data_IF_639045132015
#
_entry.id   IF_639045132015
#
_cell.length_a   1.000
_cell.length_b   1.000
_cell.length_c   1.000
_cell.angle_alpha   90.00
_cell.angle_beta   90.00
_cell.angle_gamma   90.00
#
_symmetry.space_group_name_H-M   'P 1'
#
loop_
_entity.id
_entity.type
_entity.pdbx_description
1 polymer ?
#
# COMPACT_ATOMS: atom_id res chain seq x y z
N UNK A 1 -16.73 -1.52 -27.69
CA UNK A 1 -16.65 -2.17 -26.41
C UNK A 1 -14.90 -2.64 -27.06
N UNK A 2 -14.79 -3.36 -27.70
CA UNK A 2 -13.59 -3.49 -28.23
C UNK A 2 -12.28 -2.22 -28.31
N UNK A 3 -12.39 -1.38 -28.54
CA UNK A 3 -11.60 0.13 -28.63
C UNK A 3 -10.94 0.23 -27.06
N UNK A 4 -11.80 0.00 -26.22
CA UNK A 4 -11.59 0.24 -25.04
C UNK A 4 -10.58 -0.73 -24.31
N UNK A 5 -10.83 -2.07 -24.39
CA UNK A 5 -9.92 -2.88 -24.14
C UNK A 5 -8.37 -2.73 -25.04
N UNK A 6 -9.08 -2.29 -25.81
CA UNK A 6 -7.38 -2.12 -26.68
C UNK A 6 -6.25 -0.57 -26.23
N UNK A 7 -7.30 0.09 -25.96
CA UNK A 7 -6.47 1.25 -25.05
C UNK A 7 -6.07 1.30 -23.92
N UNK A 8 -6.97 0.32 -23.06
CA UNK A 8 -6.15 0.42 -21.81
C UNK A 8 -4.38 0.14 -21.07
N UNK A 9 -4.47 -1.21 -22.14
CA UNK A 9 -2.91 -1.40 -22.25
C UNK A 9 -1.68 -0.74 -22.22
N UNK A 10 -2.13 0.34 -23.27
CA UNK A 10 -1.29 1.30 -24.14
C UNK A 10 -1.44 2.49 -23.28
N UNK A 11 -2.41 2.84 -22.82
CA UNK A 11 -2.10 3.83 -21.73
C UNK A 11 -1.78 3.44 -20.45
N UNK A 12 -1.38 1.97 -19.68
CA UNK A 12 -1.01 1.81 -18.72
C UNK A 12 0.44 1.72 -19.15
N UNK A 13 0.86 1.19 -20.55
CA UNK A 13 2.08 1.34 -21.09
C UNK A 13 3.09 2.87 -21.00
N UNK A 14 1.84 3.70 -21.42
CA UNK A 14 2.28 5.26 -21.92
C UNK A 14 2.55 5.69 -20.14
N UNK A 15 1.92 5.64 -19.14
CA UNK A 15 2.07 5.94 -17.77
C UNK A 15 3.53 5.38 -17.50
N UNK A 16 3.58 3.83 -17.47
CA UNK A 16 4.60 3.23 -16.69
C UNK A 16 6.03 3.81 -18.08
N UNK A 17 6.32 4.49 -19.11
CA UNK A 17 7.35 4.54 -19.68
C UNK A 17 7.35 5.98 -19.39
N UNK A 18 6.47 7.15 -18.94
CA UNK A 18 6.36 8.53 -18.35
C UNK A 18 7.20 8.00 -17.09
N UNK A 19 6.65 7.47 -16.25
CA UNK A 19 7.70 7.14 -14.68
C UNK A 19 9.04 6.16 -15.04
N UNK A 20 9.43 5.63 -15.77
CA UNK A 20 10.87 5.15 -16.77
C UNK A 20 11.81 6.19 -16.87
N UNK A 21 11.03 7.14 -17.40
CA UNK A 21 11.76 8.41 -18.10
C UNK A 21 12.15 9.28 -16.85
N UNK A 22 11.27 9.37 -16.27
CA UNK A 22 11.25 10.55 -14.63
C UNK A 22 12.89 9.90 -13.88
N UNK A 23 12.37 8.30 -13.46
CA UNK A 23 13.54 7.79 -12.79
C UNK A 23 14.82 7.74 -13.26
N UNK A 24 15.11 7.70 -14.19
CA UNK A 24 16.28 8.00 -15.23
C UNK A 24 16.46 9.29 -15.27
N UNK A 25 15.96 10.43 -15.36
CA UNK A 25 16.07 11.51 -15.44
C UNK A 25 16.44 12.10 -14.02
N UNK A 26 15.67 11.70 -12.59
CA UNK A 26 16.08 11.56 -11.55
C UNK A 26 18.11 11.27 -11.14
N UNK A 27 17.93 10.08 -11.72
CA UNK A 27 19.17 9.24 -11.30
C UNK A 27 20.94 9.82 -12.50
N UNK A 28 20.14 10.75 -12.74
CA UNK A 28 20.90 11.61 -13.79
C UNK A 28 21.17 13.08 -13.20
N UNK A 29 20.45 13.82 -12.10
CA UNK A 29 19.98 14.93 -11.61
C UNK A 29 20.43 14.60 -10.64
N UNK A 30 21.75 14.84 -9.49
CA UNK A 30 22.02 14.93 -8.04
C UNK A 30 20.93 15.81 -7.21
N UNK A 31 20.96 16.68 -7.82
CA UNK A 31 20.11 17.97 -6.86
C UNK A 31 18.43 17.16 -6.71
N UNK A 32 18.40 16.46 -7.65
CA UNK A 32 17.07 15.75 -7.85
C UNK A 32 16.99 14.28 -7.24
N UNK A 33 17.49 13.71 -6.63
CA UNK A 33 18.38 12.35 -6.15
C UNK A 33 17.54 12.46 -4.46
N UNK A 34 16.62 11.67 -4.15
CA UNK A 34 15.55 10.95 -2.67
C UNK A 34 15.74 9.51 -2.92
N UNK A 35 17.05 9.04 -1.73
CA UNK A 35 16.84 7.68 -1.68
C UNK A 35 18.10 6.98 -2.20
N UNK A 36 18.00 5.80 -1.93
CA UNK A 36 19.07 5.03 -2.16
C UNK A 36 19.09 4.31 -3.72
N UNK A 37 19.87 3.89 -4.39
CA UNK A 37 19.50 3.16 -5.65
C UNK A 37 18.77 1.94 -5.40
N UNK A 38 18.75 1.31 -4.83
CA UNK A 38 18.40 0.05 -4.20
C UNK A 38 16.32 0.59 -3.77
N UNK A 39 16.20 1.75 -3.96
CA UNK A 39 14.63 1.61 -3.78
C UNK A 39 14.44 2.06 -4.87
N UNK A 40 15.05 2.04 -5.74
CA UNK A 40 14.59 1.90 -7.12
C UNK A 40 14.52 0.56 -7.46
N UNK A 41 15.00 -0.28 -7.12
CA UNK A 41 14.98 -1.55 -7.65
C UNK A 41 13.77 -2.21 -7.62
N UNK A 42 12.81 -1.96 -6.19
CA UNK A 42 11.01 -2.87 -6.06
C UNK A 42 10.58 -2.59 -7.52
N UNK A 43 10.58 -1.39 -7.96
CA UNK A 43 9.60 -1.02 -9.01
C UNK A 43 10.03 -1.37 -10.41
N UNK A 44 11.24 -1.59 -10.37
CA UNK A 44 11.97 -2.63 -11.45
C UNK A 44 11.93 -4.14 -11.61
N UNK A 45 11.85 -4.65 -10.23
CA UNK A 45 11.39 -6.04 -10.29
C UNK A 45 10.08 -6.20 -10.55
N UNK A 46 8.94 -5.16 -9.84
CA UNK A 46 7.33 -5.03 -11.11
C UNK A 46 7.23 -4.95 -12.32
N UNK A 47 7.62 -3.93 -12.78
CA UNK A 47 8.45 -4.02 -14.27
C UNK A 47 8.43 -5.03 -15.14
N UNK A 48 9.84 -6.40 -14.23
CA UNK A 48 9.72 -7.30 -15.07
C UNK A 48 8.82 -8.49 -15.28
N UNK A 49 7.75 -8.37 -13.73
CA UNK A 49 6.85 -9.14 -13.77
C UNK A 49 5.83 -8.89 -14.03
N UNK A 50 5.23 -7.29 -14.19
CA UNK A 50 4.15 -6.65 -15.47
C UNK A 50 4.64 -7.45 -16.79
N UNK A 51 5.62 -6.91 -17.14
CA UNK A 51 6.25 -7.07 -18.31
C UNK A 51 5.98 -8.75 -18.87
N UNK A 52 6.97 -9.44 -18.19
CA UNK A 52 6.58 -11.50 -18.01
C UNK A 52 5.20 -11.59 -18.72
N UNK A 53 4.33 -11.11 -17.52
CA UNK A 53 2.98 -11.63 -17.51
C UNK A 53 2.22 -10.81 -18.61
N UNK A 54 2.57 -9.17 -19.66
CA UNK A 54 2.00 -8.92 -20.09
C UNK A 54 2.34 -9.50 -21.84
N UNK A 55 4.04 -10.34 -21.66
CA UNK A 55 4.20 -11.20 -22.70
C UNK A 55 3.36 -12.75 -22.84
N UNK A 56 2.37 -12.94 -21.90
CA UNK A 56 1.89 -14.06 -21.32
C UNK A 56 0.55 -14.13 -22.37
N UNK A 57 0.01 -15.42 -22.91
CA UNK A 57 -0.73 -15.09 -24.48
C UNK A 57 -2.43 -15.28 -24.04
N UNK A 58 -3.29 -14.27 -24.85
CA UNK A 58 -4.54 -13.90 -24.37
C UNK A 58 -5.73 -14.69 -23.91
N UNK A 59 -5.47 -16.16 -24.20
CA UNK A 59 -6.16 -17.22 -24.59
C UNK A 59 -6.02 -17.86 -22.91
N UNK A 60 -4.93 -17.56 -21.93
CA UNK A 60 -4.88 -18.29 -20.53
C UNK A 60 -5.70 -17.49 -19.39
N UNK A 61 -6.55 -18.22 -18.52
CA UNK A 61 -6.77 -17.36 -17.20
C UNK A 61 -6.44 -16.18 -16.80
N UNK A 62 -5.01 -15.75 -17.21
CA UNK A 62 -4.44 -14.85 -16.95
C UNK A 62 -4.82 -13.41 -17.44
N UNK A 63 -5.69 -13.26 -18.56
CA UNK A 63 -5.83 -12.48 -19.08
C UNK A 63 -6.90 -11.51 -18.51
N UNK A 64 -8.20 -12.12 -17.76
CA UNK A 64 -9.13 -12.27 -16.88
C UNK A 64 -8.63 -11.15 -15.44
N UNK A 65 -7.41 -11.97 -15.01
CA UNK A 65 -6.80 -11.17 -13.59
C UNK A 65 -5.79 -10.05 -14.46
N UNK A 66 -5.37 -10.31 -15.19
CA UNK A 66 -4.75 -8.79 -15.74
C UNK A 66 -5.55 -7.82 -15.73
N UNK A 67 -6.39 -8.11 -16.52
CA UNK A 67 -7.74 -6.76 -17.10
C UNK A 67 -7.57 -5.89 -15.25
N UNK A 68 -8.55 -7.26 -14.32
CA UNK A 68 -8.70 -6.49 -13.04
C UNK A 68 -7.55 -5.69 -12.64
N UNK A 69 -6.16 -6.14 -12.36
CA UNK A 69 -5.09 -5.55 -11.96
C UNK A 69 -4.80 -4.12 -12.98
N UNK A 70 -5.07 -4.22 -14.03
CA UNK A 70 -4.66 -2.86 -14.54
C UNK A 70 -5.54 -2.47 -14.23
N UNK A 71 -7.30 -2.80 -14.28
CA UNK A 71 -8.13 -1.29 -13.83
C UNK A 71 -7.94 -0.86 -12.48
N UNK A 72 -7.46 -1.92 -11.42
CA UNK A 72 -6.80 -1.28 -10.29
C UNK A 72 -5.83 -0.34 -10.16
N UNK A 73 -4.74 -0.81 -11.30
CA UNK A 73 -3.97 0.40 -11.69
C UNK A 73 -4.41 2.02 -11.85
N UNK A 74 -5.84 1.53 -12.58
CA UNK A 74 -6.10 2.88 -13.22
C UNK A 74 -7.32 3.33 -12.16
N UNK A 75 -7.66 2.81 -11.52
CA UNK A 75 -8.17 3.56 -9.86
C UNK A 75 -7.35 4.04 -9.43
N UNK A 76 -6.23 3.29 -8.97
CA UNK A 76 -5.19 3.68 -7.74
C UNK A 76 -4.41 5.24 -8.50
N UNK A 77 -3.94 5.02 -9.74
CA UNK A 77 -4.04 6.63 -10.74
C UNK A 77 -4.90 7.75 -10.42
N UNK A 78 -6.25 7.57 -10.87
CA UNK A 78 -7.06 8.37 -10.68
C UNK A 78 -6.77 9.08 -8.86
N UNK A 79 -7.14 8.11 -8.33
CA UNK A 79 -7.04 8.41 -6.78
C UNK A 79 -5.93 9.47 -6.39
N UNK A 80 -4.55 8.62 -6.59
CA UNK A 80 -3.36 9.15 -6.42
C UNK A 80 -3.58 10.51 -7.03
N UNK A 81 -3.84 10.73 -8.06
CA UNK A 81 -3.39 12.35 -8.94
C UNK A 81 -4.13 12.65 -8.30
N UNK A 82 -5.80 12.45 -8.03
CA UNK A 82 -6.76 13.33 -6.92
C UNK A 82 -6.24 14.00 -5.58
N UNK A 83 -5.86 13.32 -4.80
CA UNK A 83 -4.58 13.66 -4.11
C UNK A 83 -3.74 14.17 -3.96
N UNK A 84 -2.39 13.96 -4.99
CA UNK A 84 -1.39 14.27 -5.18
C UNK A 84 -2.57 16.23 -5.63
N UNK A 85 -2.87 16.50 -6.93
CA UNK A 85 -3.73 17.58 -6.42
C UNK A 85 -4.00 18.39 -5.24
N UNK A 86 -5.13 17.83 -4.71
CA UNK A 86 -5.24 17.83 -3.08
C UNK A 86 -4.46 18.67 -2.15
N UNK A 87 -2.73 18.15 -2.52
CA UNK A 87 -1.86 17.87 -1.50
C UNK A 87 -1.07 19.33 -1.98
N UNK A 88 -1.17 20.10 -3.07
CA UNK A 88 -1.02 21.09 -3.51
C UNK A 88 -1.17 22.28 -3.03
N UNK A 89 -3.07 21.74 -3.61
CA UNK A 89 -3.84 22.95 -3.12
C UNK A 89 -3.68 22.99 -1.32
N UNK A 90 -3.43 22.41 -0.42
CA UNK A 90 -3.18 22.01 0.71
C UNK A 90 -1.98 22.37 1.59
N UNK A 91 -1.19 22.35 0.71
CA UNK A 91 -0.49 22.20 0.73
C UNK A 91 0.94 21.09 2.22
N UNK A 92 0.34 20.63 2.10
CA UNK A 92 0.77 18.80 2.67
C UNK A 92 0.58 17.77 2.25
N UNK A 93 2.06 17.47 1.69
CA UNK A 93 1.85 16.01 1.09
C UNK A 93 1.73 14.82 2.18
N UNK A 94 1.65 15.00 3.14
CA UNK A 94 1.25 14.33 4.43
C UNK A 94 -0.22 13.60 4.25
N UNK A 95 -0.46 14.34 3.95
CA UNK A 95 -2.18 13.39 3.06
C UNK A 95 -1.98 12.34 2.44
N UNK A 96 -1.04 11.85 1.64
CA UNK A 96 -0.31 10.97 1.14
C UNK A 96 -0.60 9.57 2.06
N UNK A 97 -0.23 9.66 3.30
CA UNK A 97 -0.11 8.73 4.52
C UNK A 97 -0.99 8.39 4.93
N UNK A 98 -2.28 8.76 4.32
CA UNK A 98 -3.86 8.61 4.77
C UNK A 98 -4.34 8.12 3.46
N UNK A 99 -4.15 8.54 2.33
CA UNK A 99 -4.81 7.79 1.30
C UNK A 99 -3.90 6.52 1.02
N UNK A 100 -2.58 6.31 1.15
CA UNK A 100 -2.14 4.87 1.24
C UNK A 100 -3.09 3.16 1.01
N UNK A 101 -3.09 3.51 2.18
CA UNK A 101 -4.07 2.13 2.54
C UNK A 101 -5.20 2.22 2.03
N UNK A 102 -6.00 3.57 1.84
CA UNK A 102 -7.00 4.07 0.55
C UNK A 102 -6.90 3.25 -0.90
N UNK A 103 -5.70 3.40 -1.40
CA UNK A 103 -5.74 3.38 -2.55
C UNK A 103 -5.64 1.87 -2.90
N UNK A 104 -5.63 1.06 -2.25
CA UNK A 104 -5.67 -0.43 -2.23
C UNK A 104 -7.32 -0.80 -1.37
N UNK A 105 -7.55 -0.57 -0.70
CA UNK A 105 -9.17 -0.65 -0.39
C UNK A 105 -9.95 -0.10 -1.51
N UNK A 106 -10.13 0.90 -2.10
CA UNK A 106 -10.86 1.72 -3.08
C UNK A 106 -10.65 1.15 -4.30
N UNK A 107 -9.92 0.47 -4.85
CA UNK A 107 -9.35 -0.43 -6.02
C UNK A 107 -10.26 -1.48 -6.16
N UNK A 108 -10.00 -2.11 -4.37
CA UNK A 108 -10.79 -3.48 -4.58
C UNK A 108 -12.47 -2.90 -4.20
N UNK A 109 -12.83 -2.05 -3.79
CA UNK A 109 -13.95 -2.28 -3.46
C UNK A 109 -14.99 -1.74 -4.85
N UNK A 110 -14.30 -0.93 -5.69
CA UNK A 110 -14.68 -0.60 -6.99
C UNK A 110 -15.06 -1.27 -8.14
N UNK A 111 -14.19 -2.18 -8.04
CA UNK A 111 -13.82 -3.23 -8.43
C UNK A 111 -15.34 -4.82 -8.41
N UNK A 112 -15.94 -4.88 -6.91
CA UNK A 112 -16.86 -5.81 -6.73
C UNK A 112 -18.01 -4.85 -6.77
N UNK A 113 -17.85 -3.25 -6.61
CA UNK A 113 -18.68 -2.74 -7.00
C UNK A 113 -19.78 -2.44 -8.28
N UNK A 114 -18.90 -2.79 -9.22
CA UNK A 114 -19.32 -3.25 -10.71
C UNK A 114 -19.91 -4.27 -11.00
N UNK A 115 -20.45 -5.18 -10.02
CA UNK A 115 -20.73 -6.74 -10.21
C UNK A 115 -22.43 -6.77 -9.57
N UNK A 116 -23.06 -7.15 -10.31
CA UNK A 116 -24.41 -7.22 -10.21
C UNK A 116 -25.12 -7.82 -8.75
N UNK A 117 -24.28 -8.80 -8.49
CA UNK A 117 -24.67 -9.33 -6.85
C UNK A 117 -23.14 -9.65 -6.61
N UNK A 118 -23.19 -10.35 -5.27
CA UNK A 118 -22.23 -10.19 -4.60
C UNK A 118 -22.03 -11.50 -3.30
N UNK A 119 -21.41 -12.45 -3.94
CA UNK A 119 -21.24 -13.92 -3.29
C UNK A 119 -20.86 -14.18 -1.58
N UNK A 120 -20.60 -15.07 -1.12
CA UNK A 120 -20.41 -14.78 0.54
C UNK A 120 -18.98 -14.73 0.06
N UNK A 121 -18.10 -14.73 -0.82
CA UNK A 121 -16.71 -14.54 -0.70
C UNK A 121 -16.38 -13.17 -1.17
N UNK A 122 -17.20 -12.31 -2.19
CA UNK A 122 -17.34 -11.17 -2.30
C UNK A 122 -17.09 -10.15 -1.45
N UNK A 123 -18.42 -10.45 -0.37
CA UNK A 123 -18.63 -10.04 0.82
C UNK A 123 -17.93 -10.22 1.96
N UNK A 124 -16.84 -11.17 1.77
CA UNK A 124 -16.11 -11.35 2.93
C UNK A 124 -15.17 -10.25 3.01
N UNK A 125 -14.09 -10.11 1.37
CA UNK A 125 -13.23 -9.65 0.78
C UNK A 125 -13.80 -7.94 0.97
N UNK A 126 -14.83 -8.19 0.66
CA UNK A 126 -15.54 -6.49 0.53
C UNK A 126 -15.39 -5.69 2.45
N UNK A 127 -15.62 -6.82 3.26
CA UNK A 127 -16.04 -6.23 4.70
C UNK A 127 -13.97 -6.05 5.44
N UNK A 128 -14.05 -7.12 4.88
CA UNK A 128 -12.26 -6.92 5.77
C UNK A 128 -11.21 -5.87 5.04
N UNK A 129 -11.36 -5.68 3.51
CA UNK A 129 -10.89 -4.49 2.53
C UNK A 129 -11.26 -3.58 3.36
N UNK A 130 -12.06 -3.40 3.29
CA UNK A 130 -13.28 -1.83 4.12
C UNK A 130 -12.64 -1.10 5.62
N UNK A 131 -12.57 -2.54 6.65
CA UNK A 131 -12.40 -2.62 7.56
C UNK A 131 -11.03 -1.99 7.80
N UNK A 132 -10.31 -2.80 7.33
CA UNK A 132 -8.61 -2.50 7.40
C UNK A 132 -8.45 -1.01 6.85
N UNK A 133 -9.14 -0.86 5.67
CA UNK A 133 -8.48 0.49 4.57
C UNK A 133 -9.35 1.54 5.45
N UNK A 134 -10.24 1.66 5.50
CA UNK A 134 -10.72 2.54 6.79
C UNK A 134 -10.24 2.98 8.08
N UNK A 135 -10.24 1.55 8.95
CA UNK A 135 -9.16 1.93 10.10
C UNK A 135 -7.70 2.62 9.41
N UNK A 136 -6.93 2.57 8.68
CA UNK A 136 -5.46 3.28 8.47
C UNK A 136 -5.80 4.49 8.44
N UNK A 137 -6.34 4.26 7.03
CA UNK A 137 -6.87 5.96 7.04
C UNK A 137 -7.46 7.10 7.92
N UNK A 138 -8.43 6.58 9.03
CA UNK A 138 -8.32 7.05 9.70
C UNK A 138 -7.64 7.26 10.93
N UNK A 139 -7.04 6.22 11.54
CA UNK A 139 -6.01 6.54 12.63
C UNK A 139 -4.83 7.28 12.38
N UNK A 140 -3.79 7.20 10.95
CA UNK A 140 -3.00 7.82 10.00
C UNK A 140 -4.02 9.15 10.19
N UNK A 141 -4.90 9.88 9.74
CA UNK A 141 -5.63 10.41 9.43
C UNK A 141 -6.31 11.34 10.73
N UNK A 142 -6.55 10.81 11.79
CA UNK A 142 -6.49 11.75 13.06
C UNK A 142 -5.14 11.84 14.01
N UNK A 143 -3.88 11.35 13.70
CA UNK A 143 -2.78 11.97 14.24
C UNK A 143 -2.32 12.67 13.45
N UNK A 144 -2.24 12.67 11.94
CA UNK A 144 -2.03 14.16 11.27
C UNK A 144 -2.63 15.54 11.57
N UNK A 145 -4.18 15.63 12.00
CA UNK A 145 -5.03 16.05 12.16
C UNK A 145 -4.48 16.56 13.48
N UNK A 146 -4.07 16.12 14.76
CA UNK A 146 -3.44 16.59 16.10
C UNK A 146 -2.40 17.09 16.18
N UNK A 147 -1.65 16.41 14.98
CA UNK A 147 -0.16 17.70 14.70
C UNK A 147 -0.33 18.93 14.27
N UNK A 148 -1.49 18.95 13.58
CA UNK A 148 -1.69 20.66 12.92
C UNK A 148 -1.04 20.99 11.67
N UNK A 149 0.35 20.39 11.48
CA UNK A 149 1.40 20.67 10.76
C UNK A 149 1.67 19.50 9.59
N UNK A 150 1.93 19.82 8.55
CA UNK A 150 2.42 18.70 7.72
C UNK A 150 4.02 17.92 8.35
N UNK A 151 3.93 16.53 8.07
CA UNK A 151 5.38 15.91 8.78
C UNK A 151 6.30 16.64 8.02
N UNK A 152 7.26 16.30 9.24
CA UNK A 152 8.80 16.99 9.02
C UNK A 152 9.24 16.50 7.78
N UNK A 153 8.99 15.18 7.12
CA UNK A 153 9.61 14.70 6.65
C UNK A 153 9.54 15.20 5.07
N UNK A 154 7.81 15.55 4.51
CA UNK A 154 7.61 16.07 3.22
C UNK A 154 8.20 17.87 3.24
N UNK A 155 7.69 18.08 4.32
CA UNK A 155 7.90 20.23 4.84
C UNK A 155 9.27 19.91 4.35
N UNK A 156 10.24 19.24 4.73
CA UNK A 156 11.79 18.93 4.13
C UNK A 156 12.06 18.94 2.79
N UNK A 157 11.34 17.84 1.72
CA UNK A 157 11.35 17.72 0.97
C UNK A 157 10.77 18.97 0.20
N UNK A 158 9.93 19.53 0.62
CA UNK A 158 9.42 20.81 0.13
C UNK A 158 10.41 21.80 -0.35
N UNK A 159 11.02 21.97 1.15
CA UNK A 159 11.89 22.96 1.17
C UNK A 159 13.09 22.95 0.08
N UNK A 160 13.49 21.74 -0.17
CA UNK A 160 14.99 20.99 -0.90
C UNK A 160 14.84 20.95 -2.52
N UNK A 161 13.39 20.80 -2.54
CA UNK A 161 12.90 20.82 -3.94
C UNK A 161 12.52 22.18 -4.29
N UNK A 162 11.89 23.10 -3.94
CA UNK A 162 11.73 24.41 -4.12
C UNK A 162 10.61 24.28 -5.44
N UNK A 163 10.85 25.32 -6.33
CA UNK A 163 10.01 25.37 -7.60
C UNK A 163 9.80 24.09 -8.19
N UNK A 164 10.62 22.86 -8.04
CA UNK A 164 10.72 21.25 -8.89
C UNK A 164 9.47 20.39 -7.52
N UNK A 165 8.90 21.08 -6.77
CA UNK A 165 8.38 20.44 -5.65
C UNK A 165 6.78 19.72 -6.44
N UNK A 166 6.24 20.63 -7.24
CA UNK A 166 5.23 20.11 -7.71
C UNK A 166 5.41 19.00 -8.81
N UNK A 167 6.14 18.73 -9.74
CA UNK A 167 6.59 17.40 -10.22
C UNK A 167 6.83 16.58 -9.78
N UNK A 168 8.31 16.85 -8.92
CA UNK A 168 8.99 15.69 -8.36
C UNK A 168 7.88 14.97 -7.16
N UNK A 169 7.03 15.97 -6.30
CA UNK A 169 6.33 15.40 -5.27
C UNK A 169 5.52 13.92 -6.04
N UNK A 170 4.61 14.38 -7.14
CA UNK A 170 4.07 13.77 -8.05
C UNK A 170 4.44 12.18 -8.72
N UNK A 171 5.69 12.38 -8.90
CA UNK A 171 6.81 10.90 -8.87
C UNK A 171 7.02 10.22 -8.00
N UNK A 172 7.82 11.14 -6.98
CA UNK A 172 8.59 10.81 -5.69
C UNK A 172 7.82 10.22 -4.64
N UNK A 173 7.00 11.29 -3.84
CA UNK A 173 6.07 10.64 -2.95
C UNK A 173 4.58 9.95 -3.59
N UNK A 174 4.23 10.69 -4.74
CA UNK A 174 2.58 9.94 -4.85
C UNK A 174 3.06 8.41 -5.60
N UNK A 175 3.66 8.57 -6.96
CA UNK A 175 3.41 7.61 -8.09
C UNK A 175 4.11 6.86 -7.35
N UNK A 176 5.37 6.76 -6.52
CA UNK A 176 6.10 6.19 -6.53
C UNK A 176 5.80 4.77 -5.37
N UNK A 177 4.90 5.65 -4.29
CA UNK A 177 4.08 5.23 -3.30
C UNK A 177 2.73 4.22 -3.96
N UNK A 178 2.08 5.09 -4.74
CA UNK A 178 0.88 4.31 -5.52
C UNK A 178 1.56 2.74 -6.21
N UNK A 179 2.37 2.92 -7.25
CA UNK A 179 3.11 2.16 -7.34
C UNK A 179 2.93 0.84 -6.60
N UNK A 180 3.91 1.15 -5.53
CA UNK A 180 4.22 0.06 -4.77
C UNK A 180 2.78 -0.16 -3.91
N UNK A 181 2.03 0.42 -3.65
CA UNK A 181 0.62 0.02 -3.15
C UNK A 181 0.00 -1.21 -4.09
N UNK A 182 -0.23 -0.29 -5.30
CA UNK A 182 -0.42 -1.47 -6.61
C UNK A 182 -0.02 -2.49 -6.75
N UNK A 183 1.79 -2.80 -6.87
CA UNK A 183 2.10 -4.17 -6.38
C UNK A 183 1.51 -5.34 -5.70
N UNK A 184 1.79 -4.80 -4.38
CA UNK A 184 1.74 -5.14 -3.43
C UNK A 184 0.11 -5.80 -3.46
N UNK A 185 -0.53 -5.01 -3.76
CA UNK A 185 -2.35 -5.11 -4.19
C UNK A 185 -2.72 -6.77 -4.91
N UNK A 186 -1.70 -7.28 -5.39
CA UNK A 186 -1.72 -8.55 -6.08
C UNK A 186 -2.77 -9.30 -5.34
N UNK A 187 -2.60 -9.89 -4.17
CA UNK A 187 -3.10 -10.94 -3.15
C UNK A 187 -4.80 -10.72 -2.99
N UNK A 188 -5.38 -8.97 -3.15
CA UNK A 188 -6.16 -8.65 -2.98
C UNK A 188 -7.47 -8.32 -3.83
N UNK A 189 -6.31 -8.34 -5.35
CA UNK A 189 -6.84 -8.31 -6.63
C UNK A 189 -7.15 -10.14 -6.85
N UNK A 190 -6.19 -10.72 -6.32
CA UNK A 190 -6.18 -12.57 -6.72
C UNK A 190 -7.61 -12.87 -5.63
N UNK A 191 -7.94 -12.37 -4.92
CA UNK A 191 -9.39 -12.68 -4.05
C UNK A 191 -10.58 -12.12 -5.06
N UNK A 192 -10.54 -11.01 -5.70
CA UNK A 192 -11.63 -10.26 -6.55
C UNK A 192 -11.48 -10.94 -8.45
N UNK A 193 -9.86 -11.99 -8.34
CA UNK A 193 -10.06 -12.40 -9.34
C UNK A 193 -11.08 -13.88 -9.48
N UNK A 194 -11.14 -14.35 -8.18
CA UNK A 194 -11.42 -15.61 -7.97
C UNK A 194 -13.07 -16.02 -8.04
N UNK A 195 -13.78 -14.76 -8.55
CA UNK A 195 -14.92 -14.08 -8.96
C UNK A 195 -16.41 -14.90 -7.87
N UNK A 196 -17.42 -15.17 -8.15
CA UNK A 196 -18.19 -16.15 -7.26
C UNK A 196 -18.38 -17.32 -6.54
N UNK A 197 -17.88 -16.85 -5.31
CA UNK A 197 -17.39 -18.09 -4.38
C UNK A 197 -18.32 -18.58 -2.99
N UNK A 198 -18.63 -20.08 -2.60
CA UNK A 198 -18.56 -20.43 -1.01
C UNK A 198 -17.53 -20.21 -0.23
N UNK A 199 -18.10 -20.22 0.93
CA UNK A 199 -16.94 -20.29 1.81
C UNK A 199 -16.44 -21.25 1.75
N UNK A 200 -15.12 -21.10 1.99
CA UNK A 200 -14.47 -22.88 2.48
C UNK A 200 -13.11 -22.12 3.03
N UNK A 201 -12.16 -23.12 3.87
CA UNK A 201 -11.05 -23.10 4.76
C UNK A 201 -10.49 -21.86 4.47
N UNK A 202 -10.24 -21.37 3.12
CA UNK A 202 -9.31 -20.01 3.21
C UNK A 202 -9.91 -18.97 3.99
N UNK A 203 -11.44 -18.84 3.98
CA UNK A 203 -12.07 -17.71 4.12
C UNK A 203 -11.97 -17.83 6.27
N UNK A 204 -12.09 -18.87 6.82
CA UNK A 204 -11.65 -19.01 7.94
C UNK A 204 -10.29 -19.33 8.49
N UNK A 205 -9.33 -19.29 8.10
CA UNK A 205 -7.92 -18.82 7.66
C UNK A 205 -7.98 -17.29 7.65
N UNK A 206 -8.18 -16.64 6.63
CA UNK A 206 -8.04 -15.44 6.28
C UNK A 206 -8.91 -14.08 7.72
N UNK A 207 -10.27 -14.91 8.02
CA UNK A 207 -10.62 -14.26 9.06
C UNK A 207 -9.86 -13.70 10.58
N UNK A 208 -9.56 -15.64 10.72
CA UNK A 208 -8.96 -15.71 12.10
C UNK A 208 -7.09 -14.70 12.26
N UNK A 209 -6.72 -14.80 10.93
CA UNK A 209 -5.51 -13.91 10.46
C UNK A 209 -5.47 -12.78 11.20
N UNK A 210 -6.88 -12.17 10.21
CA UNK A 210 -7.27 -10.51 10.31
C UNK A 210 -7.54 -10.57 11.49
N UNK A 211 -8.69 -11.14 12.30
CA UNK A 211 -8.67 -10.76 13.88
C UNK A 211 -7.23 -10.69 14.63
N UNK A 212 -6.76 -11.68 14.39
CA UNK A 212 -4.53 -11.62 14.72
C UNK A 212 -4.09 -10.02 14.60
N UNK A 213 -3.95 -9.80 13.68
CA UNK A 213 -3.31 -9.24 13.00
C UNK A 213 -3.56 -7.60 13.09
N UNK A 214 -5.67 -7.50 13.44
CA UNK A 214 -6.28 -6.30 13.83
C UNK A 214 -5.61 -6.10 15.02
N UNK A 215 -6.66 -7.14 15.88
CA UNK A 215 -5.97 -6.99 17.66
C UNK A 215 -4.18 -6.27 17.40
N UNK A 216 -3.43 -6.95 17.02
CA UNK A 216 -2.37 -6.48 17.31
C UNK A 216 -2.09 -4.79 16.69
N UNK A 217 -2.17 -4.67 15.84
CA UNK A 217 -2.23 -3.46 14.58
C UNK A 217 -3.37 -2.50 15.90
N UNK A 218 -4.29 -2.62 16.29
CA UNK A 218 -5.68 -1.26 17.10
C UNK A 218 -4.87 -1.65 18.05
N UNK A 219 -4.53 -2.33 19.03
CA UNK A 219 -3.96 -2.11 20.59
C UNK A 219 -3.00 -1.79 20.84
N UNK A 220 -1.95 -2.33 19.72
CA UNK A 220 -0.21 -1.65 19.68
C UNK A 220 -0.49 -0.39 19.49
N UNK A 221 -1.43 0.43 18.61
CA UNK A 221 -1.87 1.79 17.95
C UNK A 221 -1.95 2.95 19.66
N UNK A 222 -3.09 2.25 19.90
CA UNK A 222 -4.09 2.71 20.88
C UNK A 222 -2.98 2.72 22.00
N UNK A 223 -2.09 1.54 22.49
CA UNK A 223 -0.98 1.69 23.65
C UNK A 223 0.24 3.02 23.44
N UNK A 224 0.55 2.71 22.38
CA UNK A 224 1.50 3.79 21.53
C UNK A 224 1.06 5.26 21.79
N UNK A 225 -0.30 5.49 21.39
CA UNK A 225 -0.60 6.97 21.39
C UNK A 225 -1.06 7.31 22.83
N UNK A 226 -1.80 6.34 23.67
CA UNK A 226 -2.03 6.68 25.24
C UNK A 226 -0.55 7.25 26.17
N UNK A 227 0.38 6.24 25.33
CA UNK A 227 1.72 6.39 25.75
C UNK A 227 2.51 7.49 25.50
N UNK A 228 1.94 8.32 24.51
CA UNK A 228 2.83 9.54 23.79
C UNK A 228 2.29 10.74 24.78
N UNK A 229 0.69 10.30 25.15
CA UNK A 229 0.21 11.84 25.63
C UNK A 229 0.23 11.37 27.35
N UNK A 230 1.01 10.33 27.91
CA UNK A 230 0.74 10.10 29.24
C UNK A 230 2.44 10.23 29.86
N UNK A 231 3.49 10.13 28.86
CA UNK A 231 4.77 10.58 29.40
C UNK A 231 5.05 11.55 29.88
N UNK A 232 6.13 11.54 30.56
CA UNK A 232 6.63 12.62 31.23
C UNK A 232 7.88 12.87 30.69
N UNK A 233 8.69 12.50 30.24
CA UNK A 233 9.76 12.57 29.55
C UNK A 233 9.73 11.94 27.76
N UNK A 234 10.19 12.83 26.94
CA UNK A 234 10.55 12.13 26.07
C UNK A 234 11.84 11.37 25.60
N UNK A 235 12.79 10.96 26.76
CA UNK A 235 13.17 10.02 26.81
C UNK A 235 13.16 8.32 26.52
N UNK A 236 11.66 8.52 27.46
CA UNK A 236 10.75 7.16 27.93
C UNK A 236 10.88 6.56 26.48
N UNK A 237 10.73 5.04 26.88
CA UNK A 237 10.13 4.05 26.10
C UNK A 237 8.59 3.47 26.67
N UNK A 238 8.39 2.49 25.83
CA UNK A 238 6.72 1.79 26.09
C UNK A 238 7.63 0.23 26.11
N UNK A 239 7.45 -0.47 27.31
CA UNK A 239 7.70 -1.75 27.38
C UNK A 239 6.77 -2.61 28.07
N UNK A 240 5.70 -1.95 27.84
CA UNK A 240 4.36 -2.91 28.63
C UNK A 240 3.45 -3.26 27.69
N UNK A 241 2.13 -3.79 28.06
CA UNK A 241 1.36 -4.40 27.25
C UNK A 241 2.28 -5.60 25.73
N UNK A 242 1.43 -5.21 24.72
CA UNK A 242 2.10 -5.63 23.53
C UNK A 242 3.31 -5.40 23.06
N UNK A 243 3.90 -4.21 23.38
CA UNK A 243 5.10 -3.35 23.14
C UNK A 243 6.29 -4.29 24.06
N UNK A 244 6.23 -4.92 24.88
CA UNK A 244 7.31 -5.79 26.11
C UNK A 244 7.70 -7.11 25.30
N UNK A 245 6.44 -7.64 24.39
CA UNK A 245 6.81 -8.84 23.14
C UNK A 245 7.33 -8.49 22.17
N UNK A 246 7.34 -7.52 21.76
CA UNK A 246 7.74 -6.65 20.06
C UNK A 246 7.68 -5.36 20.44
N UNK A 247 8.94 -4.94 19.89
CA UNK A 247 9.64 -3.97 19.58
C UNK A 247 8.22 -2.77 18.75
N UNK A 248 8.12 -3.61 18.10
CA UNK A 248 6.88 -3.50 16.49
C UNK A 248 5.54 -4.19 16.44
N UNK A 249 5.09 -4.51 17.71
CA UNK A 249 3.70 -5.02 17.92
C UNK A 249 2.70 -5.01 16.81
N UNK A 250 2.38 -3.61 16.47
CA UNK A 250 1.48 -2.95 15.00
C UNK A 250 2.12 -3.38 13.68
N UNK A 251 3.38 -3.50 13.29
CA UNK A 251 4.01 -4.00 12.21
C UNK A 251 4.06 -5.61 12.25
N UNK A 252 4.05 -6.33 13.11
CA UNK A 252 3.13 -7.82 13.28
C UNK A 252 2.07 -7.89 12.81
N UNK A 253 1.47 -7.28 13.39
CA UNK A 253 -0.62 -6.64 13.31
C UNK A 253 -0.34 -6.34 11.58
N UNK A 254 0.19 -5.93 10.95
CA UNK A 254 0.07 -5.39 10.03
C UNK A 254 0.37 -6.30 8.64
N UNK A 255 1.27 -7.04 8.85
CA UNK A 255 1.99 -7.64 8.33
C UNK A 255 0.72 -9.20 8.33
N UNK A 256 0.63 -9.83 9.79
CA UNK A 256 -0.68 -10.94 9.46
C UNK A 256 -2.19 -10.46 9.10
N UNK A 257 -2.38 -9.35 8.87
CA UNK A 257 -3.63 -9.09 8.09
C UNK A 257 -3.04 -9.13 6.78
N UNK A 258 -1.62 -8.67 6.04
CA UNK A 258 -1.67 -8.84 4.26
C UNK A 258 -1.48 -10.86 4.37
N UNK A 259 -1.51 -11.21 5.02
CA UNK A 259 -1.45 -12.81 5.13
C UNK A 259 -2.61 -13.18 4.81
N UNK A 260 -3.93 -12.45 5.70
CA UNK A 260 -5.38 -12.66 5.70
C UNK A 260 -5.36 -12.52 3.92
N UNK A 261 -4.88 -11.47 3.67
CA UNK A 261 -5.62 -11.27 2.41
C UNK A 261 -4.94 -12.35 1.22
N UNK A 262 -3.69 -12.82 1.61
CA UNK A 262 -3.18 -13.74 0.61
C UNK A 262 -3.88 -14.90 1.43
N UNK A 263 -4.50 -15.22 2.20
CA UNK A 263 -5.70 -16.58 2.34
C UNK A 263 -6.87 -16.63 1.66
N UNK A 264 -7.05 -14.95 1.57
CA UNK A 264 -8.19 -14.89 0.63
C UNK A 264 -7.99 -15.00 -0.78
N UNK A 265 -6.75 -14.58 -1.69
CA UNK A 265 -6.19 -14.72 -2.26
C UNK A 265 -6.35 -16.29 -2.82
N UNK A 266 -5.54 -17.20 -2.14
CA UNK A 266 -5.82 -18.77 -2.40
C UNK A 266 -7.15 -19.32 -2.65
N UNK A 267 -7.76 -18.48 -3.12
CA UNK A 267 -9.46 -19.24 -3.03
C UNK A 267 -9.50 -19.01 -4.50
N UNK A 268 -8.88 -18.33 -5.39
CA UNK A 268 -8.76 -18.17 -7.04
C UNK A 268 -7.84 -19.80 -7.04
N UNK A 269 -8.05 -20.01 -8.16
CA UNK A 269 -7.10 -21.28 -8.95
C UNK A 269 -5.45 -21.23 -8.89
N UNK A 270 -4.78 -20.17 -9.21
CA UNK A 270 -3.45 -19.45 -9.38
C UNK A 270 -3.59 -18.22 -8.05
N UNK A 271 -4.17 -18.91 -7.21
CA UNK A 271 -4.07 -17.83 -5.56
C UNK A 271 -2.95 -18.84 -5.05
N UNK A 272 -1.49 -19.41 -5.35
CA UNK A 272 -0.58 -19.06 -4.60
C UNK A 272 0.80 -18.17 -5.19
N UNK A 273 -0.16 -17.11 -5.90
CA UNK A 273 0.69 -16.04 -6.74
C UNK A 273 0.43 -14.79 -5.94
N UNK A 274 -1.01 -14.75 -5.16
CA UNK A 274 -1.29 -13.80 -4.11
C UNK A 274 -0.17 -13.87 -2.70
N UNK A 275 0.56 -14.94 -2.66
CA UNK A 275 1.23 -15.28 -1.40
C UNK A 275 2.46 -14.42 -1.73
N UNK A 276 2.85 -13.85 -2.96
CA UNK A 276 4.07 -13.17 -3.02
C UNK A 276 3.94 -12.01 -2.38
N UNK A 277 2.64 -11.07 -1.87
CA UNK A 277 1.81 -10.13 -1.59
C UNK A 277 2.35 -10.12 0.07
N UNK A 278 2.00 -11.09 1.07
CA UNK A 278 2.06 -11.14 2.24
C UNK A 278 3.84 -11.22 2.55
N UNK A 279 4.37 -12.25 1.72
CA UNK A 279 5.54 -12.08 1.84
C UNK A 279 6.76 -11.12 1.81
N UNK A 280 6.26 -10.10 0.78
CA UNK A 280 6.64 -8.72 0.63
C UNK A 280 6.29 -7.88 1.70
N UNK A 281 5.67 -7.97 2.35
CA UNK A 281 5.04 -6.72 3.45
C UNK A 281 5.48 -7.64 4.58
N UNK A 282 5.58 -8.66 4.82
CA UNK A 282 6.47 -9.27 6.06
C UNK A 282 7.98 -9.07 6.09
N UNK A 283 8.67 -9.29 4.94
CA UNK A 283 9.86 -8.81 4.42
C UNK A 283 10.02 -7.23 4.78
N UNK A 284 9.30 -6.39 3.91
CA UNK A 284 9.31 -5.00 4.39
C UNK A 284 9.33 -4.22 5.89
N UNK A 285 8.27 -4.89 6.77
CA UNK A 285 7.50 -4.49 8.28
C UNK A 285 8.79 -5.24 8.76
N UNK A 286 10.04 -6.43 8.73
CA UNK A 286 10.63 -6.69 9.42
C UNK A 286 12.32 -6.01 9.15
N UNK A 287 13.16 -6.55 8.15
CA UNK A 287 13.88 -6.07 7.25
C UNK A 287 14.17 -5.47 6.43
N UNK A 288 13.60 -4.54 5.66
CA UNK A 288 12.92 -3.90 4.71
C UNK A 288 13.24 -2.48 5.21
N UNK A 289 11.89 -1.48 4.70
CA UNK A 289 12.53 -0.17 4.99
C UNK A 289 11.85 -0.02 6.22
N UNK A 290 10.55 -0.41 7.07
CA UNK A 290 9.83 0.14 8.07
C UNK A 290 10.47 -0.29 9.27
N UNK A 291 11.21 -1.36 9.86
CA UNK A 291 11.72 -1.69 11.15
C UNK A 291 13.09 -0.94 11.09
N UNK A 292 13.91 -0.98 9.86
CA UNK A 292 15.35 -0.80 10.13
C UNK A 292 14.98 0.99 10.02
N UNK A 293 14.64 1.48 9.48
CA UNK A 293 14.50 3.09 9.77
C UNK A 293 13.79 3.74 10.90
N UNK A 294 12.82 2.54 11.31
CA UNK A 294 12.33 3.24 13.15
C UNK A 294 13.39 2.91 14.10
N UNK A 295 14.05 2.13 13.98
CA UNK A 295 15.30 1.24 14.42
C UNK A 295 16.36 2.66 14.89
N UNK A 296 16.35 2.92 13.57
CA UNK A 296 17.69 3.88 13.33
C UNK A 296 17.50 5.57 13.90
N UNK A 297 16.34 5.92 14.03
CA UNK A 297 15.49 6.82 14.35
C UNK A 297 15.26 6.57 16.12
N UNK A 298 15.21 5.94 16.48
CA UNK A 298 15.16 5.20 17.91
C UNK A 298 16.41 5.63 18.69
N UNK A 299 17.32 4.79 18.14
CA UNK A 299 18.84 5.08 18.71
C UNK A 299 19.06 6.32 18.17
N UNK A 300 18.60 7.22 17.87
CA UNK A 300 19.20 8.32 18.00
C UNK A 300 18.75 9.35 19.00
N UNK A 301 17.80 8.62 19.15
CA UNK A 301 16.75 9.80 20.23
C UNK A 301 16.36 9.30 21.29
N UNK A 302 16.54 8.19 21.31
CA UNK A 302 16.79 7.19 22.78
C UNK A 302 17.62 6.52 23.41
N UNK A 303 17.80 6.26 24.44
CA UNK A 303 19.09 5.96 25.70
C UNK A 303 19.19 4.65 24.84
#
# INVERSE_FOLDING_TARGET
MNSVKAALPLVGAALWLVWVIALLVFRRRPELRAGTPREFAYPVAALIIGLAWFFSTPTSPGTWFLALYLRAAVITGALLTMVWIISLLRRDAGIMDVAYPMEAGLAVLVLLARRASWSPHEIVVAAMVALWSLRMALHIGLRNARHGKEDGRYAAWRRRFGGHWWWWSFFQVFTMQGVTVWLWSLGLIAAVAAGPRALGWQHALAVALFAVGFYFQWVGDLQLEHFKKTRSDRSQVLDTGLWRRSRHPNYFGEATIWWSFGALGLVHPWGWVALVCPLYVTWFMSAGSATPMQERYLAKTKP
#
